data_IF_209106473802
#
_entry.id   IF_209106473802
#
_cell.length_a   1.000
_cell.length_b   1.000
_cell.length_c   1.000
_cell.angle_alpha   90.00
_cell.angle_beta   90.00
_cell.angle_gamma   90.00
#
_symmetry.space_group_name_H-M   'P 1'
#
loop_
_entity.id
_entity.type
_entity.pdbx_description
1 polymer ?
#
# COMPACT_ATOMS: atom_id res chain seq x y z
N UNK A 1 -42.49 4.24 24.87
CA UNK A 1 -43.29 4.76 23.63
C UNK A 1 -42.42 6.13 23.43
N UNK A 2 -41.47 5.69 22.33
CA UNK A 2 -41.12 6.80 21.17
C UNK A 2 -40.91 6.50 20.07
N UNK A 3 -41.84 5.89 19.28
CA UNK A 3 -41.98 5.90 18.05
C UNK A 3 -41.07 6.68 16.67
N UNK A 4 -40.05 6.59 16.65
CA UNK A 4 -38.87 6.89 15.40
C UNK A 4 -39.54 6.93 14.17
N UNK A 5 -40.09 7.61 13.28
CA UNK A 5 -40.71 7.33 12.05
C UNK A 5 -39.43 7.36 11.55
N UNK A 6 -39.58 5.74 10.45
CA UNK A 6 -38.58 4.87 9.83
C UNK A 6 -39.18 5.30 8.51
N UNK A 7 -38.74 7.13 7.88
CA UNK A 7 -39.30 7.30 6.64
C UNK A 7 -38.29 6.59 5.66
N UNK A 8 -39.06 5.31 4.51
CA UNK A 8 -38.53 4.58 3.93
C UNK A 8 -38.05 5.92 2.45
N UNK A 9 -37.14 6.15 2.58
CA UNK A 9 -36.20 6.71 1.37
C UNK A 9 -36.64 5.39 0.43
N UNK A 10 -37.59 5.89 -0.67
CA UNK A 10 -37.76 5.36 -2.14
C UNK A 10 -36.07 5.11 -2.26
N UNK A 11 -35.98 4.21 -3.12
CA UNK A 11 -35.01 3.62 -4.12
C UNK A 11 -34.77 4.86 -5.18
N UNK A 12 -33.86 5.40 -5.41
CA UNK A 12 -33.52 6.51 -6.25
C UNK A 12 -33.07 5.47 -7.27
N UNK A 13 -33.68 5.17 -8.95
CA UNK A 13 -33.40 4.93 -9.21
C UNK A 13 -31.71 5.57 -9.70
N UNK A 14 -30.78 4.48 -9.36
CA UNK A 14 -29.40 4.92 -9.66
C UNK A 14 -29.00 4.03 -10.83
N UNK A 15 -28.91 5.14 -12.16
CA UNK A 15 -28.43 4.51 -13.23
C UNK A 15 -27.29 3.98 -13.12
N UNK A 16 -27.06 2.82 -12.91
CA UNK A 16 -25.46 2.36 -13.20
C UNK A 16 -25.45 1.82 -14.38
N UNK A 17 -24.28 2.37 -15.15
CA UNK A 17 -23.77 1.55 -16.65
C UNK A 17 -23.11 0.58 -16.41
N UNK A 18 -23.13 -0.60 -17.27
CA UNK A 18 -22.59 -1.64 -17.64
C UNK A 18 -21.72 -1.71 -18.98
N UNK A 19 -20.67 -2.24 -19.02
CA UNK A 19 -19.85 -2.10 -19.79
C UNK A 19 -18.84 -3.57 -19.87
N UNK A 20 -18.44 -4.26 -20.45
CA UNK A 20 -18.06 -5.32 -21.48
C UNK A 20 -16.69 -4.99 -21.62
N UNK A 21 -15.69 -5.82 -20.73
CA UNK A 21 -14.30 -5.48 -21.24
C UNK A 21 -13.43 -6.36 -21.62
N UNK A 22 -14.54 -6.41 -23.05
CA UNK A 22 -13.62 -6.54 -24.44
C UNK A 22 -12.46 -6.15 -25.06
N UNK A 23 -12.57 -4.98 -24.89
CA UNK A 23 -11.43 -4.27 -25.36
C UNK A 23 -10.24 -2.91 -24.73
N UNK A 24 -10.72 -3.02 -23.53
CA UNK A 24 -9.87 -2.21 -22.51
C UNK A 24 -8.77 -2.77 -21.43
N UNK A 25 -8.33 -3.99 -22.08
CA UNK A 25 -7.50 -5.08 -21.35
C UNK A 25 -6.17 -4.80 -20.89
N UNK A 26 -5.28 -5.62 -20.31
CA UNK A 26 -4.13 -5.26 -19.71
C UNK A 26 -3.58 -5.22 -21.53
N UNK A 27 -2.39 -4.72 -21.82
CA UNK A 27 -1.55 -5.10 -23.16
C UNK A 27 -0.31 -5.94 -22.36
N UNK A 28 0.13 -6.97 -23.18
CA UNK A 28 1.11 -7.95 -22.21
C UNK A 28 2.05 -7.10 -23.07
N UNK A 29 3.68 -7.77 -22.41
CA UNK A 29 4.83 -7.23 -22.73
C UNK A 29 5.04 -6.43 -23.88
N UNK A 30 4.59 -7.34 -25.36
CA UNK A 30 4.72 -7.22 -26.86
C UNK A 30 3.54 -6.57 -27.19
N UNK A 31 2.44 -5.62 -26.23
CA UNK A 31 1.79 -4.60 -26.57
C UNK A 31 0.44 -5.54 -27.23
N UNK A 32 0.20 -6.85 -27.19
CA UNK A 32 -1.24 -7.53 -27.21
C UNK A 32 -2.14 -7.24 -25.98
N UNK A 33 -3.37 -6.74 -26.50
CA UNK A 33 -4.39 -6.60 -25.82
C UNK A 33 -4.69 -8.18 -25.04
N UNK A 34 -4.72 -8.84 -23.77
CA UNK A 34 -4.76 -10.07 -23.41
C UNK A 34 -6.78 -9.53 -23.23
N UNK A 35 -7.68 -10.42 -23.86
CA UNK A 35 -8.83 -10.34 -23.19
C UNK A 35 -9.17 -11.02 -21.97
N UNK A 36 -10.50 -10.68 -21.35
CA UNK A 36 -10.71 -12.05 -20.39
C UNK A 36 -11.71 -12.91 -21.22
N UNK A 37 -11.79 -14.23 -20.92
CA UNK A 37 -12.61 -15.23 -21.18
C UNK A 37 -12.95 -15.90 -20.07
N UNK A 38 -14.36 -16.17 -20.11
CA UNK A 38 -15.01 -14.70 -20.60
C UNK A 38 -15.27 -13.40 -20.18
N UNK A 39 -15.93 -12.72 -20.93
CA UNK A 39 -15.68 -11.51 -21.19
C UNK A 39 -15.91 -11.04 -19.44
N UNK A 40 -15.41 -10.11 -19.20
CA UNK A 40 -15.60 -9.43 -17.53
C UNK A 40 -16.30 -8.32 -18.00
N UNK A 41 -17.72 -8.35 -17.38
CA UNK A 41 -18.51 -7.22 -17.19
C UNK A 41 -18.10 -6.44 -16.29
N UNK A 42 -17.95 -4.93 -16.37
CA UNK A 42 -18.27 -4.19 -15.06
C UNK A 42 -19.25 -2.97 -15.14
N UNK A 43 -19.62 -2.72 -13.56
CA UNK A 43 -20.31 -1.68 -13.11
C UNK A 43 -20.27 -0.56 -13.16
N UNK A 44 -20.57 0.36 -13.68
CA UNK A 44 -20.20 1.74 -12.71
C UNK A 44 -21.17 2.47 -12.02
N UNK A 45 -20.48 3.17 -10.43
CA UNK A 45 -21.84 4.03 -9.93
C UNK A 45 -21.62 5.46 -10.79
N UNK A 46 -23.04 6.16 -10.14
CA UNK A 46 -23.21 7.61 -11.14
C UNK A 46 -21.83 8.65 -11.23
N UNK A 47 -21.82 9.15 -11.94
CA UNK A 47 -20.41 9.81 -12.09
C UNK A 47 -19.25 9.19 -12.26
N UNK A 48 -19.06 8.10 -12.43
CA UNK A 48 -17.95 7.46 -12.54
C UNK A 48 -17.83 6.80 -14.13
N UNK A 49 -16.72 7.57 -14.97
CA UNK A 49 -16.56 7.32 -15.95
C UNK A 49 -15.42 6.19 -16.24
N UNK A 50 -15.63 5.22 -17.64
CA UNK A 50 -14.58 4.18 -17.45
C UNK A 50 -13.51 4.70 -18.12
N UNK A 51 -13.03 5.74 -18.78
CA UNK A 51 -11.95 6.51 -18.86
C UNK A 51 -11.21 7.05 -17.66
N UNK A 52 -12.15 7.55 -16.43
CA UNK A 52 -11.89 8.48 -15.40
C UNK A 52 -11.04 6.71 -14.41
N UNK A 53 -12.00 5.71 -14.33
CA UNK A 53 -11.24 4.57 -14.27
C UNK A 53 -10.07 4.23 -14.14
N UNK A 54 -10.01 3.88 -15.26
CA UNK A 54 -8.94 3.46 -16.27
C UNK A 54 -7.60 4.54 -16.29
N UNK A 55 -8.28 5.38 -15.95
CA UNK A 55 -6.71 6.68 -15.14
C UNK A 55 -6.40 6.29 -13.88
N UNK A 56 -7.01 5.75 -13.34
CA UNK A 56 -6.99 5.49 -11.85
C UNK A 56 -5.87 4.30 -11.55
N UNK A 57 -4.47 4.51 -11.72
CA UNK A 57 -3.59 3.25 -11.80
C UNK A 57 -3.56 2.30 -10.81
N UNK A 58 -4.19 2.32 -9.49
CA UNK A 58 -4.23 1.76 -8.27
C UNK A 58 -5.45 0.20 -9.22
N UNK A 59 -6.72 0.39 -9.86
CA UNK A 59 -7.39 -0.27 -10.91
C UNK A 59 -6.78 -0.58 -11.62
N UNK A 60 -5.98 -0.04 -12.71
CA UNK A 60 -5.20 -0.83 -13.71
C UNK A 60 -4.42 -1.76 -13.22
N UNK A 61 -3.30 -1.22 -12.03
CA UNK A 61 -2.42 -2.44 -11.75
C UNK A 61 -2.85 -3.38 -10.82
N UNK A 62 -3.49 -3.11 -10.63
CA UNK A 62 -4.44 -4.71 -9.74
C UNK A 62 -5.34 -5.70 -10.92
N UNK A 63 -5.69 -4.74 -11.79
CA UNK A 63 -6.35 -5.84 -12.90
C UNK A 63 -5.63 -6.74 -13.99
N UNK A 64 -4.50 -5.82 -14.27
CA UNK A 64 -3.38 -6.05 -15.01
C UNK A 64 -2.47 -7.76 -13.89
N UNK A 65 -2.63 -7.04 -12.38
CA UNK A 65 -1.59 -8.47 -12.06
C UNK A 65 -2.49 -9.62 -12.03
N UNK A 66 -3.88 -9.39 -11.73
CA UNK A 66 -4.72 -10.09 -11.52
C UNK A 66 -5.36 -11.07 -13.08
N UNK A 67 -5.29 -10.15 -13.96
CA UNK A 67 -5.22 -11.07 -15.33
C UNK A 67 -3.62 -11.99 -15.62
N UNK A 68 -2.64 -11.37 -15.49
CA UNK A 68 -1.33 -12.30 -15.47
C UNK A 68 -1.51 -13.49 -14.83
N UNK A 69 -1.62 -13.06 -13.08
CA UNK A 69 -1.90 -14.65 -12.31
C UNK A 69 -3.17 -15.27 -12.95
N UNK A 70 -4.16 -15.47 -13.23
CA UNK A 70 -5.14 -16.06 -13.60
C UNK A 70 -4.66 -16.59 -15.25
N UNK A 71 -3.44 -16.43 -15.97
CA UNK A 71 -3.08 -16.74 -16.91
C UNK A 71 -2.08 -17.78 -16.53
N UNK A 72 -1.19 -17.98 -15.56
CA UNK A 72 -0.59 -19.04 -14.96
C UNK A 72 -1.26 -20.32 -14.89
N UNK A 73 -2.68 -20.27 -14.28
CA UNK A 73 -3.17 -21.63 -14.19
C UNK A 73 -3.58 -22.42 -15.44
N UNK A 74 -2.58 -21.53 -16.66
CA UNK A 74 -2.19 -22.83 -17.72
C UNK A 74 -1.81 -24.13 -17.79
N UNK A 75 -0.81 -23.26 -16.42
CA UNK A 75 0.87 -24.36 -16.24
C UNK A 75 0.26 -25.58 -15.80
N UNK A 76 0.37 -26.54 -15.89
CA UNK A 76 0.37 -27.97 -15.34
C UNK A 76 0.42 -28.47 -13.95
N UNK A 77 1.44 -27.49 -13.62
CA UNK A 77 1.81 -27.40 -11.81
C UNK A 77 1.27 -26.61 -10.81
N UNK A 78 0.74 -25.58 -11.68
CA UNK A 78 -0.49 -24.43 -11.29
C UNK A 78 -1.40 -25.03 -10.47
N UNK A 79 -1.90 -24.99 -8.86
CA UNK A 79 -2.80 -25.52 -7.86
C UNK A 79 -4.29 -25.27 -8.53
N UNK A 80 -4.51 -24.23 -9.28
CA UNK A 80 -6.22 -24.14 -9.78
C UNK A 80 -6.24 -24.73 -11.60
N UNK A 81 -4.79 -25.35 -11.85
CA UNK A 81 -4.80 -25.67 -13.26
C UNK A 81 -6.06 -26.65 -13.59
N UNK A 82 -6.16 -27.79 -12.86
CA UNK A 82 -7.72 -28.92 -13.02
C UNK A 82 -8.85 -27.85 -13.06
N UNK A 83 -8.93 -26.72 -12.53
CA UNK A 83 -10.25 -25.90 -12.38
C UNK A 83 -10.31 -24.58 -12.13
N UNK A 84 -9.68 -23.84 -13.54
CA UNK A 84 -9.05 -22.31 -13.12
C UNK A 84 -10.77 -21.66 -13.10
N UNK A 85 -10.13 -20.79 -12.00
CA UNK A 85 -10.95 -19.27 -11.75
C UNK A 85 -10.73 -18.14 -12.81
N UNK A 86 -12.55 -17.65 -13.07
CA UNK A 86 -12.60 -16.74 -14.16
C UNK A 86 -12.90 -15.50 -13.65
N UNK A 87 -12.53 -14.26 -13.87
CA UNK A 87 -13.46 -13.12 -13.35
C UNK A 87 -14.43 -12.46 -14.36
N UNK A 88 -15.71 -12.82 -13.92
CA UNK A 88 -16.62 -12.25 -14.33
C UNK A 88 -17.38 -11.29 -14.31
N UNK A 89 -17.31 -10.42 -13.21
CA UNK A 89 -18.09 -9.49 -12.98
C UNK A 89 -16.84 -8.53 -11.96
N UNK A 90 -17.19 -7.27 -12.49
CA UNK A 90 -16.77 -6.22 -11.42
C UNK A 90 -17.89 -5.21 -11.07
N UNK A 91 -18.02 -5.36 -9.92
CA UNK A 91 -18.91 -4.28 -9.27
C UNK A 91 -18.38 -2.90 -8.68
N UNK A 92 -18.14 -1.70 -9.14
CA UNK A 92 -17.44 -0.46 -8.64
C UNK A 92 -18.78 0.17 -7.33
N UNK A 93 -18.50 -0.30 -6.47
CA UNK A 93 -19.68 0.04 -5.09
C UNK A 93 -19.53 1.42 -4.44
N UNK A 94 -18.07 2.18 -4.47
CA UNK A 94 -17.93 3.27 -4.20
C UNK A 94 -16.66 3.57 -4.41
N UNK A 95 -16.62 5.49 -4.53
CA UNK A 95 -15.56 6.24 -5.17
C UNK A 95 -15.45 7.16 -4.17
N UNK A 96 -14.02 7.10 -3.91
CA UNK A 96 -13.67 8.49 -2.28
C UNK A 96 -13.05 9.55 -3.65
N UNK A 97 -13.78 10.30 -3.76
CA UNK A 97 -12.89 11.53 -4.88
C UNK A 97 -12.02 12.69 -4.16
N UNK A 98 -10.56 12.54 -4.78
CA UNK A 98 -9.17 14.03 -4.39
C UNK A 98 -9.35 15.13 -4.95
N UNK A 99 -10.26 15.85 -4.53
CA UNK A 99 -10.88 17.17 -5.80
C UNK A 99 -11.62 16.62 -7.18
N UNK A 100 -10.61 16.50 -8.33
CA UNK A 100 -11.53 15.55 -9.42
C UNK A 100 -10.90 14.05 -10.14
N UNK A 101 -9.82 14.10 -9.10
CA UNK A 101 -9.24 12.72 -9.16
C UNK A 101 -10.46 11.50 -8.18
N UNK A 102 -9.72 10.32 -8.66
CA UNK A 102 -10.00 9.08 -7.95
C UNK A 102 -9.08 8.98 -7.20
N UNK A 103 -9.32 9.25 -5.94
CA UNK A 103 -8.36 8.74 -4.82
C UNK A 103 -8.63 7.21 -4.41
N UNK A 104 -9.61 6.69 -3.85
CA UNK A 104 -10.05 5.14 -3.77
C UNK A 104 -11.10 4.60 -4.00
N UNK A 105 -11.33 3.73 -4.16
CA UNK A 105 -12.59 2.79 -5.19
C UNK A 105 -12.99 1.41 -3.93
N UNK A 106 -14.48 1.13 -3.66
CA UNK A 106 -14.68 -0.12 -3.34
C UNK A 106 -15.02 -0.93 -4.63
N UNK A 107 -14.57 -2.30 -4.79
CA UNK A 107 -14.95 -2.91 -5.70
C UNK A 107 -15.15 -4.13 -5.05
N UNK A 108 -16.59 -5.35 -5.66
CA UNK A 108 -16.62 -6.49 -6.07
C UNK A 108 -16.80 -6.66 -7.21
N UNK A 109 -15.57 -7.97 -7.02
CA UNK A 109 -15.33 -8.89 -7.81
C UNK A 109 -15.82 -10.22 -7.82
N UNK A 110 -16.59 -10.96 -9.04
CA UNK A 110 -17.20 -12.18 -9.58
C UNK A 110 -15.65 -13.04 -9.74
N UNK A 111 -15.20 -13.56 -8.88
CA UNK A 111 -14.41 -14.34 -9.54
C UNK A 111 -14.80 -16.37 -8.65
N UNK A 112 -14.75 -16.78 -10.12
CA UNK A 112 -15.61 -18.13 -10.07
C UNK A 112 -14.86 -19.27 -11.29
N UNK A 113 -14.89 -20.22 -10.78
CA UNK A 113 -14.41 -21.48 -11.72
C UNK A 113 -15.86 -21.76 -12.31
N UNK A 114 -15.81 -22.65 -13.45
CA UNK A 114 -16.58 -23.12 -14.71
C UNK A 114 -17.34 -24.04 -13.58
N UNK A 115 -18.57 -24.49 -14.03
CA UNK A 115 -19.28 -25.13 -13.51
C UNK A 115 -18.60 -27.13 -13.44
N UNK A 116 -18.42 -27.79 -12.69
CA UNK A 116 -17.82 -28.84 -12.71
C UNK A 116 -18.67 -30.37 -13.23
N UNK A 117 -18.80 -31.51 -12.98
CA UNK A 117 -19.73 -32.44 -13.87
C UNK A 117 -21.04 -32.54 -13.38
N UNK A 118 -20.86 -32.01 -11.83
CA UNK A 118 -22.43 -32.19 -10.87
C UNK A 118 -22.96 -30.72 -10.91
N UNK A 119 -22.36 -30.20 -11.75
CA UNK A 119 -22.97 -28.79 -11.14
C UNK A 119 -22.58 -27.53 -10.66
N UNK A 120 -21.33 -28.03 -9.93
CA UNK A 120 -21.24 -27.33 -8.87
C UNK A 120 -19.29 -26.13 -9.07
N UNK A 121 -20.04 -24.58 -8.37
CA UNK A 121 -18.80 -24.02 -8.77
C UNK A 121 -18.49 -23.41 -7.36
N UNK A 122 -16.57 -23.04 -7.44
CA UNK A 122 -15.84 -22.37 -6.85
C UNK A 122 -16.07 -21.23 -6.61
N UNK A 123 -15.78 -20.42 -5.61
CA UNK A 123 -15.47 -19.14 -5.66
C UNK A 123 -14.79 -18.70 -4.91
N UNK A 124 -13.89 -17.06 -5.29
CA UNK A 124 -13.36 -16.42 -4.35
C UNK A 124 -13.45 -15.14 -3.84
N UNK A 125 -13.30 -14.92 -2.67
CA UNK A 125 -13.40 -13.21 -1.83
C UNK A 125 -13.24 -12.65 -2.84
N UNK A 126 -14.10 -11.59 -3.75
CA UNK A 126 -13.83 -10.66 -4.30
C UNK A 126 -14.02 -9.26 -3.94
N UNK A 127 -14.29 -8.61 -2.79
CA UNK A 127 -13.86 -8.01 -2.21
C UNK A 127 -12.26 -6.92 -1.71
N UNK A 128 -12.89 -6.07 -2.71
CA UNK A 128 -10.99 -5.27 -2.49
C UNK A 128 -11.43 -3.61 -2.53
N UNK A 129 -10.70 -3.06 -1.38
CA UNK A 129 -10.05 -1.81 -1.40
C UNK A 129 -9.00 -1.30 -1.85
N UNK A 130 -9.38 -0.59 -2.83
CA UNK A 130 -8.38 -0.37 -4.03
C UNK A 130 -7.94 1.31 -3.54
N UNK A 131 -7.01 1.63 -3.20
CA UNK A 131 -5.67 2.73 -2.91
C UNK A 131 -4.98 2.82 -3.07
N UNK A 132 -4.00 1.62 -4.11
CA UNK A 132 -2.27 1.94 -4.49
C UNK A 132 -1.33 1.83 -3.94
N UNK A 133 -0.35 1.57 -4.28
CA UNK A 133 0.88 1.95 -2.95
C UNK A 133 1.38 2.92 -1.91
N UNK A 134 1.91 2.63 -1.00
CA UNK A 134 2.37 3.14 -0.34
C UNK A 134 4.17 3.26 0.56
N UNK A 135 4.52 4.12 0.87
CA UNK A 135 6.00 3.98 1.30
C UNK A 135 6.07 4.22 2.92
N UNK A 136 6.68 3.09 3.88
CA UNK A 136 7.10 3.71 5.23
C UNK A 136 8.67 3.57 5.16
N UNK A 137 9.10 4.99 6.31
CA UNK A 137 10.45 5.18 6.12
C UNK A 137 11.11 4.29 7.74
N UNK A 138 11.99 3.70 8.13
CA UNK A 138 12.62 3.67 8.80
C UNK A 138 13.85 4.96 9.04
N UNK A 139 13.48 5.74 10.09
CA UNK A 139 14.62 6.62 10.26
C UNK A 139 15.66 6.57 11.61
N UNK A 140 16.74 5.99 11.25
CA UNK A 140 17.61 5.53 11.88
C UNK A 140 18.31 7.30 12.45
N UNK A 141 18.46 7.45 13.51
CA UNK A 141 19.14 8.55 14.38
C UNK A 141 20.17 8.44 15.30
N UNK A 142 21.24 9.10 15.02
CA UNK A 142 22.38 8.71 16.31
C UNK A 142 22.34 10.52 16.73
N UNK A 143 22.97 10.64 18.11
CA UNK A 143 23.76 12.04 18.55
C UNK A 143 25.26 11.83 18.25
N UNK A 144 26.01 13.22 18.72
CA UNK A 144 27.47 13.07 18.26
C UNK A 144 27.90 12.15 19.19
N UNK A 145 27.56 12.06 20.65
CA UNK A 145 28.25 11.71 21.92
C UNK A 145 28.33 10.11 22.09
N UNK A 146 27.20 9.25 21.49
CA UNK A 146 26.46 8.38 21.88
C UNK A 146 26.30 7.39 20.93
N UNK A 147 27.80 6.49 20.62
CA UNK A 147 27.97 5.67 19.37
C UNK A 147 27.27 3.97 19.94
N UNK A 148 26.73 4.45 20.55
CA UNK A 148 26.02 2.88 21.24
C UNK A 148 24.11 3.35 21.66
N UNK A 149 23.90 4.55 21.36
CA UNK A 149 22.48 4.89 21.47
C UNK A 149 22.21 5.34 20.44
N UNK A 150 21.53 4.08 19.44
CA UNK A 150 20.76 4.38 18.29
C UNK A 150 19.26 4.82 18.55
N UNK A 151 18.75 5.93 17.96
CA UNK A 151 17.19 6.33 18.19
C UNK A 151 16.39 6.27 16.77
N UNK A 152 14.83 5.86 16.53
CA UNK A 152 14.07 5.97 15.52
C UNK A 152 13.35 7.01 15.50
N UNK A 153 12.40 7.93 14.65
CA UNK A 153 11.67 8.53 14.32
C UNK A 153 10.66 8.12 14.34
N UNK A 154 9.46 7.97 15.26
CA UNK A 154 8.19 7.49 15.18
C UNK A 154 7.43 9.04 14.80
N UNK A 155 5.97 9.19 14.30
CA UNK A 155 5.15 9.89 13.85
C UNK A 155 4.04 8.91 15.07
N UNK A 156 3.37 10.01 15.55
CA UNK A 156 1.49 9.75 16.29
C UNK A 156 0.92 10.86 15.74
N UNK A 157 -0.08 9.89 14.98
CA UNK A 157 -1.10 10.55 14.36
C UNK A 157 -2.22 10.03 14.22
N UNK A 158 -3.73 10.25 14.18
CA UNK A 158 -4.89 9.53 14.05
C UNK A 158 -5.03 8.79 12.66
N UNK A 159 -5.45 7.30 13.17
CA UNK A 159 -5.44 6.41 12.18
C UNK A 159 -7.39 5.81 12.57
N UNK A 160 -7.94 6.57 11.61
CA UNK A 160 -9.06 6.51 11.75
C UNK A 160 -10.26 4.81 11.64
N UNK A 161 -8.98 4.70 10.94
CA UNK A 161 -9.82 3.08 10.16
C UNK A 161 -9.52 2.14 11.05
N UNK A 162 -8.62 2.19 12.51
CA UNK A 162 -7.98 1.39 13.47
C UNK A 162 -8.41 2.55 14.82
N UNK A 163 -9.77 3.63 14.43
CA UNK A 163 -10.20 3.88 15.93
C UNK A 163 -9.58 4.27 16.87
N UNK A 164 -8.09 5.18 16.12
CA UNK A 164 -6.85 5.81 16.84
C UNK A 164 -7.03 6.94 17.03
N UNK A 165 -6.34 7.94 17.89
CA UNK A 165 -6.14 9.35 17.19
C UNK A 165 -4.67 9.80 18.02
N UNK A 166 -4.29 8.54 18.51
CA UNK A 166 -2.80 9.00 18.84
C UNK A 166 -1.64 8.11 18.38
N UNK A 167 -2.46 7.19 17.32
CA UNK A 167 -1.10 6.07 16.65
C UNK A 167 0.23 6.06 16.75
N UNK A 168 0.91 5.40 17.32
CA UNK A 168 2.60 4.97 16.86
C UNK A 168 2.53 4.49 16.24
N UNK A 169 3.48 5.36 14.86
CA UNK A 169 3.98 4.44 13.81
C UNK A 169 5.63 4.79 13.38
N UNK A 170 6.26 4.43 12.41
CA UNK A 170 7.24 4.64 11.42
C UNK A 170 6.33 5.55 10.89
N UNK A 171 7.15 6.85 9.67
CA UNK A 171 6.39 7.84 8.73
C UNK A 171 6.21 7.04 7.63
N UNK A 172 5.33 7.19 7.04
CA UNK A 172 4.95 6.98 5.76
C UNK A 172 3.60 7.57 4.85
N UNK A 173 3.94 7.26 3.54
CA UNK A 173 3.04 8.33 2.68
C UNK A 173 2.52 7.49 1.64
N UNK A 174 1.67 7.83 0.60
CA UNK A 174 0.89 7.37 -0.15
C UNK A 174 1.96 7.44 -1.86
N UNK A 175 1.61 6.31 -2.71
CA UNK A 175 2.48 6.53 -3.48
C UNK A 175 1.81 7.54 -5.27
N UNK A 176 1.67 8.58 -5.64
CA UNK A 176 1.13 9.13 -6.54
C UNK A 176 1.03 8.36 -7.89
N UNK A 177 2.39 8.06 -8.11
CA UNK A 177 2.73 7.85 -9.69
C UNK A 177 4.01 6.70 -9.84
N UNK A 178 4.34 6.04 -8.52
CA UNK A 178 5.21 4.92 -8.19
C UNK A 178 6.73 5.48 -7.96
N UNK A 179 6.98 6.51 -7.85
CA UNK A 179 8.55 6.84 -7.70
C UNK A 179 8.27 6.67 -6.16
N UNK A 180 8.58 5.74 -5.58
CA UNK A 180 8.87 5.32 -4.01
C UNK A 180 10.03 6.49 -3.78
N UNK A 181 11.35 6.31 -3.93
CA UNK A 181 12.35 7.05 -3.60
C UNK A 181 12.15 8.55 -3.43
N UNK A 182 10.98 9.31 -4.59
CA UNK A 182 10.84 10.81 -4.20
C UNK A 182 10.15 10.99 -3.32
N UNK A 183 8.86 10.15 -3.41
CA UNK A 183 8.19 10.10 -2.41
C UNK A 183 8.32 10.46 -0.33
N UNK A 184 9.42 9.10 -0.28
CA UNK A 184 9.51 8.89 0.39
C UNK A 184 10.42 10.52 1.11
N UNK A 185 11.50 10.68 0.41
CA UNK A 185 12.23 12.45 0.61
C UNK A 185 10.99 12.95 0.96
N UNK A 186 9.81 13.53 0.44
CA UNK A 186 8.93 14.25 -0.10
C UNK A 186 8.50 14.06 2.05
N UNK A 187 8.36 12.66 2.33
CA UNK A 187 7.19 12.46 3.60
C UNK A 187 7.99 12.79 4.61
N UNK A 188 9.37 12.45 4.56
CA UNK A 188 10.41 12.03 5.55
C UNK A 188 10.53 13.80 5.77
N UNK A 189 10.43 14.65 5.01
CA UNK A 189 10.71 16.22 4.85
C UNK A 189 9.32 16.83 5.77
N UNK A 190 8.34 16.59 4.86
CA UNK A 190 7.07 16.82 5.78
C UNK A 190 6.39 16.50 7.16
N UNK A 191 7.25 14.83 7.34
CA UNK A 191 6.40 14.92 8.79
C UNK A 191 7.46 14.51 9.76
N UNK A 192 8.69 15.09 9.32
CA UNK A 192 9.65 15.32 10.38
C UNK A 192 11.04 16.57 10.31
N UNK A 193 10.37 17.21 9.19
CA UNK A 193 11.11 18.57 8.86
C UNK A 193 12.73 18.01 8.63
N UNK A 194 13.01 16.57 8.48
CA UNK A 194 14.64 16.25 7.90
C UNK A 194 15.10 16.53 6.88
N UNK A 195 15.72 17.35 6.61
CA UNK A 195 16.51 17.16 4.96
C UNK A 195 17.10 16.11 4.48
N UNK A 196 16.60 15.40 3.57
CA UNK A 196 17.31 13.95 2.71
C UNK A 196 17.56 13.76 1.38
N UNK A 197 18.47 13.10 0.91
CA UNK A 197 18.16 13.22 -0.51
C UNK A 197 18.01 11.59 -1.30
N UNK A 198 18.09 11.36 -2.31
CA UNK A 198 17.63 10.49 -2.70
C UNK A 198 18.63 9.20 -2.30
N UNK A 199 19.90 9.26 -2.63
CA UNK A 199 21.17 8.47 -2.18
C UNK A 199 21.45 8.22 -0.84
N UNK A 200 20.46 8.77 0.41
CA UNK A 200 20.41 8.61 1.88
C UNK A 200 19.90 7.32 2.03
N UNK A 201 18.90 7.13 0.56
CA UNK A 201 17.75 6.35 1.10
C UNK A 201 18.09 5.01 0.59
N UNK A 202 17.67 3.65 1.40
CA UNK A 202 17.63 2.16 0.68
C UNK A 202 16.17 1.54 0.96
N UNK A 203 16.35 0.66 0.09
CA UNK A 203 14.75 0.11 -0.06
C UNK A 203 15.25 -1.35 0.60
N UNK A 204 14.83 -1.27 1.78
CA UNK A 204 15.05 -2.67 2.18
C UNK A 204 14.04 -4.00 1.89
N UNK A 205 12.91 -3.27 1.27
CA UNK A 205 11.93 -4.22 0.47
C UNK A 205 12.97 -5.23 -0.87
N UNK A 206 13.44 -4.47 -1.13
CA UNK A 206 14.50 -4.99 -2.81
C UNK A 206 15.54 -5.80 -2.27
N UNK A 207 16.40 -5.24 -1.73
CA UNK A 207 17.55 -5.54 -0.81
C UNK A 207 16.69 -7.71 -0.15
N UNK A 208 16.24 -7.21 0.23
CA UNK A 208 15.15 -8.57 1.04
C UNK A 208 14.81 -9.78 -0.38
N UNK A 209 14.03 -9.17 -1.13
CA UNK A 209 13.67 -9.68 -2.52
C UNK A 209 14.56 -10.14 -3.34
N UNK A 210 15.78 -9.25 -3.50
CA UNK A 210 16.74 -9.95 -4.59
C UNK A 210 17.39 -11.67 -4.26
N UNK A 211 16.55 -12.02 -2.68
CA UNK A 211 17.67 -12.99 -2.11
C UNK A 211 16.31 -14.52 -1.67
N UNK A 212 15.05 -14.02 -2.44
CA UNK A 212 14.11 -14.93 -2.44
C UNK A 212 13.74 -15.54 -3.85
N UNK A 213 13.42 -17.03 -3.72
CA UNK A 213 12.84 -17.23 -5.30
C UNK A 213 11.73 -17.06 -5.28
N UNK A 214 10.95 -16.16 -5.83
CA UNK A 214 9.65 -16.02 -6.70
C UNK A 214 8.98 -16.62 -7.47
N UNK A 215 8.07 -16.60 -6.75
CA UNK A 215 7.23 -17.21 -7.85
C UNK A 215 6.86 -16.67 -9.44
N UNK A 216 6.11 -17.09 -10.21
CA UNK A 216 5.90 -16.06 -11.70
C UNK A 216 5.26 -15.39 -11.46
N UNK A 217 4.56 -15.04 -10.42
CA UNK A 217 3.90 -13.87 -10.20
C UNK A 217 4.26 -12.28 -9.98
N UNK A 218 3.33 -11.17 -10.71
CA UNK A 218 3.65 -10.16 -11.22
C UNK A 218 3.56 -9.31 -10.02
N UNK A 219 4.26 -9.72 -8.60
CA UNK A 219 3.56 -8.55 -7.36
C UNK A 219 4.92 -7.91 -7.04
N UNK A 220 4.55 -6.90 -6.77
CA UNK A 220 5.58 -5.30 -6.17
C UNK A 220 6.63 -6.43 -5.00
N UNK A 221 7.81 -6.24 -5.00
CA UNK A 221 8.82 -6.17 -4.25
C UNK A 221 8.43 -5.32 -2.74
N UNK A 222 7.52 -5.73 -1.90
CA UNK A 222 6.93 -5.54 -0.84
C UNK A 222 6.56 -6.24 -0.02
N UNK A 223 5.81 -4.97 1.73
CA UNK A 223 5.05 -5.61 2.43
C UNK A 223 3.57 -5.36 1.97
N UNK A 224 2.69 -6.87 2.08
CA UNK A 224 1.08 -6.05 1.86
C UNK A 224 0.66 -5.95 3.33
N UNK A 225 -0.03 -5.15 3.85
CA UNK A 225 -0.48 -4.73 4.99
C UNK A 225 -1.97 -5.73 5.48
N UNK A 226 -2.72 -5.46 4.06
CA UNK A 226 -3.76 -6.80 4.12
C UNK A 226 -4.59 -7.50 2.81
N UNK A 227 -3.67 -8.33 2.28
CA UNK A 227 -3.57 -8.53 0.74
C UNK A 227 -5.06 -9.38 0.73
N UNK A 228 -6.09 -9.54 1.33
CA UNK A 228 -7.26 -10.08 1.49
C UNK A 228 -8.62 -9.18 1.43
N UNK A 229 -8.13 -8.15 1.22
CA UNK A 229 -9.20 -7.07 1.17
C UNK A 229 -8.90 -5.86 0.65
N UNK A 230 -7.23 -5.10 0.21
CA UNK A 230 -6.54 -3.88 0.03
C UNK A 230 -5.53 -4.81 -1.24
N UNK A 231 -5.43 -3.92 -2.34
CA UNK A 231 -4.37 -3.80 -3.23
C UNK A 231 -2.66 -3.31 -2.60
N UNK A 232 -3.24 -2.57 -2.03
CA UNK A 232 -1.63 -2.12 -1.11
C UNK A 232 -0.38 -3.05 -0.55
N UNK A 233 0.27 -2.43 -1.50
CA UNK A 233 1.83 -2.70 -1.07
C UNK A 233 2.52 -1.42 -0.55
N UNK A 234 3.35 -2.22 0.27
CA UNK A 234 4.51 -1.03 1.05
C UNK A 234 5.85 -1.01 1.32
N UNK A 235 7.05 -0.32 -0.05
CA UNK A 235 8.14 -0.94 0.06
C UNK A 235 8.66 -0.37 1.48
N UNK A 236 9.46 -0.70 2.05
CA UNK A 236 10.28 0.02 3.50
C UNK A 236 11.70 0.22 3.00
N UNK A 237 11.59 1.92 3.33
CA UNK A 237 12.93 2.32 3.10
C UNK A 237 13.70 2.44 4.44
N UNK A 238 14.87 2.93 3.92
CA UNK A 238 15.83 2.95 4.91
C UNK A 238 16.64 4.37 5.22
N UNK A 239 16.94 5.49 6.30
CA UNK A 239 17.11 6.21 5.81
C UNK A 239 18.23 5.86 7.89
N UNK A 240 19.46 6.75 7.50
CA UNK A 240 20.54 6.51 8.45
C UNK A 240 21.08 8.07 8.20
N UNK A 241 21.01 8.52 10.10
CA UNK A 241 21.82 10.02 10.02
C UNK A 241 22.43 9.75 11.44
N UNK A 242 23.41 11.18 11.71
CA UNK A 242 23.86 11.46 12.73
C UNK A 242 23.35 13.31 12.77
N UNK A 243 23.12 13.15 13.84
CA UNK A 243 22.14 14.48 13.98
C UNK A 243 22.66 15.27 15.10
N UNK A 244 22.94 16.92 15.48
CA UNK A 244 23.37 17.30 16.19
C UNK A 244 22.65 17.22 17.67
N UNK A 245 23.29 17.48 18.35
CA UNK A 245 22.36 17.85 19.93
C UNK A 245 21.11 18.11 19.73
N UNK A 246 21.02 19.56 19.20
CA UNK A 246 19.86 20.67 19.10
C UNK A 246 19.16 19.76 17.97
N UNK A 247 19.53 19.37 17.09
CA UNK A 247 18.58 18.65 15.89
C UNK A 247 17.64 17.70 16.54
N UNK A 248 18.42 16.81 17.26
CA UNK A 248 17.93 15.82 18.00
C UNK A 248 16.70 16.02 19.22
N UNK A 249 17.04 17.20 19.96
CA UNK A 249 15.73 18.21 20.32
C UNK A 249 14.77 18.67 19.96
N UNK A 250 15.16 19.31 18.74
CA UNK A 250 14.50 20.02 17.95
C UNK A 250 12.75 18.30 17.53
N UNK A 251 13.95 17.05 17.21
CA UNK A 251 12.95 16.37 16.80
C UNK A 251 11.60 15.49 17.74
N UNK A 252 11.74 15.89 19.29
CA UNK A 252 11.41 15.18 20.31
C UNK A 252 10.08 16.11 20.75
N UNK A 253 8.68 15.68 20.36
CA UNK A 253 7.33 16.04 20.69
C UNK A 253 7.31 17.49 19.76
N UNK A 254 7.91 17.67 18.18
CA UNK A 254 7.65 18.29 17.22
C UNK A 254 6.10 18.07 16.51
N UNK A 255 5.58 18.94 16.50
CA UNK A 255 4.37 19.21 15.56
C UNK A 255 4.95 19.44 14.44
N UNK A 256 4.25 18.33 13.37
CA UNK A 256 4.93 18.72 11.70
C UNK A 256 3.17 18.18 10.90
N UNK A 257 3.17 17.95 9.81
CA UNK A 257 2.21 17.46 9.22
C UNK A 257 1.38 18.91 8.35
N UNK A 258 0.61 18.74 7.30
CA UNK A 258 -0.07 19.65 6.70
C UNK A 258 -1.41 20.03 7.33
N UNK A 259 -1.46 20.96 8.92
CA UNK A 259 -1.91 20.88 9.66
C UNK A 259 -3.76 21.69 8.95
N UNK A 260 -3.50 22.55 8.32
CA UNK A 260 -4.25 23.25 7.45
C UNK A 260 -5.19 22.06 6.49
N UNK A 261 -4.60 21.27 6.19
CA UNK A 261 -5.22 19.74 5.53
C UNK A 261 -5.60 18.44 6.39
N UNK A 262 -5.41 18.79 7.56
CA UNK A 262 -6.11 17.60 8.50
C UNK A 262 -4.94 16.70 9.55
N UNK A 263 -3.98 16.95 8.58
CA UNK A 263 -2.88 15.97 8.68
C UNK A 263 -1.88 16.69 10.28
N UNK A 264 -2.50 16.13 11.45
CA UNK A 264 -1.89 15.98 12.82
C UNK A 264 -0.88 15.35 13.15
N UNK A 265 0.14 15.70 12.95
CA UNK A 265 1.33 14.80 13.12
C UNK A 265 2.45 15.19 14.39
N UNK A 266 2.81 14.31 15.37
CA UNK A 266 4.18 14.48 16.04
C UNK A 266 5.35 13.79 16.19
N UNK A 267 6.05 13.75 15.93
CA UNK A 267 7.56 13.10 15.78
C UNK A 267 8.12 12.74 17.56
N UNK A 268 8.47 11.16 17.78
CA UNK A 268 8.49 10.94 19.00
C UNK A 268 10.23 10.16 18.80
N UNK A 269 10.99 10.06 19.57
CA UNK A 269 12.44 9.29 19.67
C UNK A 269 11.90 8.20 20.38
N UNK A 270 12.20 7.20 19.96
CA UNK A 270 12.52 5.58 20.84
C UNK A 270 14.30 5.48 20.23
N UNK A 271 14.51 4.58 21.67
CA UNK A 271 15.79 3.59 20.94
C UNK A 271 15.22 2.39 20.36
N UNK A 272 16.58 2.21 19.38
CA UNK A 272 16.17 1.43 18.31
C UNK A 272 16.07 -0.06 18.90
N UNK A 273 16.27 -0.38 19.69
CA UNK A 273 16.41 -1.51 20.75
C UNK A 273 14.71 -1.78 21.01
N UNK A 274 14.04 -0.57 21.40
CA UNK A 274 12.93 -0.76 22.06
C UNK A 274 11.57 -0.54 21.33
N UNK A 275 12.00 -0.39 19.93
CA UNK A 275 11.25 -0.15 18.60
C UNK A 275 10.06 -1.07 18.62
N UNK A 276 10.14 -2.45 18.45
CA UNK A 276 9.51 -3.39 18.68
C UNK A 276 8.20 -3.25 19.14
N UNK A 277 8.52 -2.61 20.78
CA UNK A 277 7.65 -2.76 21.75
C UNK A 277 6.77 -1.31 21.54
N UNK A 278 7.33 -0.23 21.13
CA UNK A 278 6.78 1.01 21.52
C UNK A 278 6.15 1.11 19.90
N UNK A 279 6.61 0.42 18.93
CA UNK A 279 5.84 0.17 17.42
C UNK A 279 5.05 -1.06 17.69
N UNK A 280 4.35 -1.75 18.25
CA UNK A 280 3.90 -3.07 18.68
C UNK A 280 2.90 -3.00 17.73
N UNK A 281 2.07 -2.32 17.98
CA UNK A 281 0.27 -2.14 17.14
C UNK A 281 0.45 -1.72 15.74
N UNK A 282 1.61 -1.30 14.99
CA UNK A 282 1.98 -1.04 13.62
C UNK A 282 2.78 -2.14 13.22
N UNK A 283 1.93 -2.57 11.93
CA UNK A 283 2.64 -3.70 10.73
C UNK A 283 3.74 -3.33 10.04
N UNK A 284 3.84 -2.35 9.74
CA UNK A 284 5.53 -1.50 8.78
C UNK A 284 6.19 -1.14 9.91
N UNK A 285 5.92 -0.81 11.21
CA UNK A 285 6.57 -0.96 12.49
C UNK A 285 7.73 -2.51 12.46
N UNK A 286 7.41 -2.99 13.13
CA UNK A 286 7.70 -4.68 12.92
C UNK A 286 8.13 -5.05 11.34
N UNK A 287 7.17 -5.03 10.45
CA UNK A 287 8.25 -5.06 9.16
C UNK A 287 9.61 -4.63 8.91
N UNK A 288 9.84 -3.53 9.35
CA UNK A 288 10.76 -2.42 9.24
C UNK A 288 12.25 -2.11 10.34
N UNK A 289 11.73 -3.12 11.82
CA UNK A 289 12.28 -3.95 12.31
C UNK A 289 13.41 -5.16 11.53
N UNK A 290 12.40 -6.20 11.22
CA UNK A 290 12.74 -7.36 10.76
C UNK A 290 13.70 -7.53 10.04
N UNK A 291 13.36 -6.59 8.61
CA UNK A 291 14.14 -6.10 7.55
C UNK A 291 15.60 -5.90 7.75
N UNK A 292 15.43 -5.00 8.76
CA UNK A 292 16.66 -4.31 9.16
C UNK A 292 17.79 -4.99 9.76
N UNK A 293 17.05 -5.83 11.25
CA UNK A 293 17.67 -6.70 11.50
C UNK A 293 18.35 -7.78 10.99
N UNK A 294 17.73 -8.81 9.61
CA UNK A 294 18.54 -9.52 9.14
C UNK A 294 19.21 -9.17 8.05
N UNK A 295 19.07 -7.67 7.86
CA UNK A 295 19.98 -6.90 6.42
C UNK A 295 21.01 -6.76 7.03
N UNK A 296 21.13 -6.41 8.58
CA UNK A 296 22.17 -6.48 9.24
C UNK A 296 22.94 -7.40 9.66
N UNK A 297 22.31 -8.02 9.71
CA UNK A 297 23.15 -9.71 10.25
C UNK A 297 24.14 -10.24 8.91
N UNK A 298 23.48 -10.20 8.07
CA UNK A 298 23.82 -10.36 6.16
C UNK A 298 24.77 -9.61 6.34
N UNK A 299 25.10 -8.51 6.12
CA UNK A 299 26.11 -7.64 5.72
C UNK A 299 25.59 -6.65 4.87
N UNK A 300 24.30 -6.92 4.58
CA UNK A 300 23.49 -6.19 3.43
C UNK A 300 22.94 -4.78 3.52
N UNK A 301 23.11 -4.26 4.64
CA UNK A 301 22.88 -2.37 4.79
C UNK A 301 24.12 -2.13 4.17
N UNK A 302 23.81 -0.79 4.19
CA UNK A 302 24.82 0.64 4.03
C UNK A 302 25.35 0.90 5.57
N UNK A 303 27.07 0.85 5.29
CA UNK A 303 27.40 1.86 6.84
C UNK A 303 26.66 2.78 7.21
N UNK A 304 26.60 2.61 8.87
CA UNK A 304 26.08 3.74 9.56
C UNK A 304 26.85 5.25 9.09
N UNK A 305 26.86 6.11 8.62
CA UNK A 305 26.97 7.18 8.30
C UNK A 305 27.96 7.73 9.15
N UNK A 306 29.34 8.17 9.22
CA UNK A 306 30.61 8.69 10.28
C UNK A 306 30.18 10.46 10.36
N UNK A 307 29.95 10.95 9.11
CA UNK A 307 29.37 12.63 8.74
C UNK A 307 28.13 12.52 9.79
N UNK A 308 28.18 14.44 10.26
CA UNK A 308 27.05 14.60 11.15
C UNK A 308 26.62 15.36 9.74
N UNK A 309 24.99 14.93 10.06
CA UNK A 309 24.05 16.13 9.33
C UNK A 309 24.17 17.14 9.26
N UNK A 310 24.10 18.03 7.90
CA UNK A 310 24.13 19.30 7.84
C UNK A 310 23.15 20.56 8.70
#
# INVERSE_FOLDING_TARGET
MAESDVVSHSARDIRLTTYVLAKYAAQDDSGHVICFDPPCTITLPPKLELNTLFAFKAFKDWLATLQHNFSLQGKEDHPFHKNPYKLKEIDVQAVTWFGTRVGFLKIQATIETDDDSEGHRQWLPGAVFLRGGSVGMLLIVQGPNDEDEKQVILTIQPRIAAGSLAFTEIPAGMLDNGNITGKAVEEIRQETSLEVVATELTNMSDLAAEQATRPDEKLQSSMYPSPGGCDEFMPIMLCQKRLSEKMMADLSGKLTGLRDEGENITCRLVKLRDLWKEGCRDGKTLVAVALYEKLKEEGSLPAFPTEMAA
#
